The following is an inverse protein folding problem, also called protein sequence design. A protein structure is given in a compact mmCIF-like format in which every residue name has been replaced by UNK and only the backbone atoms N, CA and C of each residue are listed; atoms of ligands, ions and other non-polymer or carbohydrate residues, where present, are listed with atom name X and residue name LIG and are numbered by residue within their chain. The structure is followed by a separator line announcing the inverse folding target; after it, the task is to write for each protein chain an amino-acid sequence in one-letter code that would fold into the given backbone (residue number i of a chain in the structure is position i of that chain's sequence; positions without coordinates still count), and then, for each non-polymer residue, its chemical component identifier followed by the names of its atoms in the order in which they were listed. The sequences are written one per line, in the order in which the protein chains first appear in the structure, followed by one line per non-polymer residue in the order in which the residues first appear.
data_IF_275943905172
#
_entry.id   IF_275943905172
#
_cell.length_a   1.000
_cell.length_b   1.000
_cell.length_c   1.000
_cell.angle_alpha   90.00
_cell.angle_beta   90.00
_cell.angle_gamma   90.00
#
_symmetry.space_group_name_H-M   'P 1'
#
loop_
_entity.id
_entity.type
_entity.pdbx_description
1 polymer ?
#
# COMPACT_ATOMS: atom_id res chain seq x y z
N UNK A 1 2.32 -3.36 19.38
CA UNK A 1 1.63 -4.25 18.67
C UNK A 1 3.11 -4.49 17.34
N UNK A 2 2.75 -5.83 17.38
CA UNK A 2 4.22 -6.08 15.79
C UNK A 2 3.06 -6.26 14.46
N UNK A 3 4.22 -5.57 13.76
CA UNK A 3 3.32 -5.64 12.32
C UNK A 3 3.14 -7.15 12.52
N UNK A 4 3.79 -8.22 12.44
CA UNK A 4 3.04 -9.28 11.86
C UNK A 4 1.60 -9.86 12.51
N UNK A 5 1.43 -9.19 13.90
CA UNK A 5 0.07 -9.73 14.28
C UNK A 5 -0.96 -8.89 13.82
N UNK A 6 -0.84 -7.46 13.07
CA UNK A 6 -1.61 -6.77 11.93
C UNK A 6 -1.86 -7.40 11.11
N UNK A 7 -0.34 -7.92 10.37
CA UNK A 7 -0.23 -8.99 9.12
C UNK A 7 -1.67 -9.91 9.00
N UNK A 8 -1.63 -11.01 10.21
CA UNK A 8 -2.51 -12.29 10.58
C UNK A 8 -4.07 -11.89 10.93
N UNK A 9 -3.83 -10.20 11.67
CA UNK A 9 -5.42 -10.16 11.88
C UNK A 9 -5.88 -9.69 10.78
N UNK A 10 -5.27 -9.00 9.73
CA UNK A 10 -6.33 -8.24 8.35
C UNK A 10 -6.21 -9.71 7.26
N UNK A 11 -5.60 -10.71 7.42
CA UNK A 11 -5.48 -11.64 6.72
C UNK A 11 -4.84 -11.40 5.26
N UNK A 12 -3.41 -10.55 5.74
CA UNK A 12 -2.97 -9.80 4.22
C UNK A 12 -2.24 -10.71 3.47
N UNK A 13 -1.79 -12.41 3.99
CA UNK A 13 -1.60 -13.54 3.49
C UNK A 13 -2.09 -14.01 2.67
N UNK A 14 -3.46 -13.66 2.39
CA UNK A 14 -4.18 -14.50 1.47
C UNK A 14 -4.73 -13.19 0.20
N UNK A 15 -3.85 -12.37 0.56
CA UNK A 15 -4.37 -11.35 -0.85
C UNK A 15 -3.00 -11.42 -1.35
N UNK A 16 -3.48 -12.88 -2.63
CA UNK A 16 -2.25 -13.02 -3.51
C UNK A 16 -2.37 -11.97 -4.99
N UNK A 17 -3.53 -11.13 -5.34
CA UNK A 17 -3.91 -10.45 -6.32
C UNK A 17 -3.24 -9.51 -6.25
N UNK A 18 -2.83 -8.64 -5.18
CA UNK A 18 -3.07 -7.23 -4.96
C UNK A 18 -1.21 -7.44 -3.71
N UNK A 19 -0.30 -6.21 -4.29
CA UNK A 19 0.70 -5.95 -3.26
C UNK A 19 -0.11 -5.25 -2.26
N UNK A 20 0.84 -5.56 -1.18
CA UNK A 20 0.18 -4.63 -0.06
C UNK A 20 1.48 -4.43 0.58
N UNK A 21 1.49 -3.99 1.72
CA UNK A 21 2.46 -3.16 2.97
C UNK A 21 1.82 -2.68 4.23
N UNK A 22 2.49 -3.12 5.30
CA UNK A 22 2.04 -2.49 6.62
C UNK A 22 3.33 -1.36 6.76
N UNK A 23 2.98 -0.38 7.06
CA UNK A 23 3.95 0.88 7.52
C UNK A 23 3.24 0.93 9.00
N UNK A 24 4.62 0.93 9.96
CA UNK A 24 4.12 1.44 11.32
C UNK A 24 3.97 2.98 11.77
N UNK A 25 3.05 3.85 12.10
CA UNK A 25 3.06 5.20 11.59
C UNK A 25 2.26 5.54 13.02
N UNK A 26 2.59 6.89 13.22
CA UNK A 26 2.26 8.06 14.42
C UNK A 26 1.63 9.25 14.21
N UNK A 27 0.18 9.00 13.63
CA UNK A 27 -0.62 10.32 13.28
C UNK A 27 0.10 11.67 13.89
N UNK A 28 0.15 11.79 15.16
CA UNK A 28 0.77 12.94 16.02
C UNK A 28 1.77 13.38 15.86
N UNK A 29 2.78 12.53 15.38
CA UNK A 29 4.21 12.85 15.07
C UNK A 29 4.76 12.95 13.27
N UNK A 30 3.72 12.50 12.84
CA UNK A 30 4.31 12.48 11.31
C UNK A 30 4.95 11.34 11.04
N UNK A 31 5.28 10.14 11.65
CA UNK A 31 6.45 9.45 11.68
C UNK A 31 5.68 8.40 10.49
N UNK A 32 6.09 7.81 9.74
CA UNK A 32 5.94 6.75 9.13
C UNK A 32 4.90 7.20 8.27
N UNK A 33 4.38 8.54 7.89
CA UNK A 33 3.68 8.50 6.99
C UNK A 33 3.92 8.34 5.47
N UNK A 34 5.63 9.38 5.30
CA UNK A 34 6.38 9.54 4.13
C UNK A 34 6.75 8.14 3.49
N UNK A 35 7.11 7.21 4.43
CA UNK A 35 7.19 6.43 3.88
C UNK A 35 6.48 5.46 3.21
N UNK A 36 5.35 5.12 4.04
CA UNK A 36 4.13 4.74 3.49
C UNK A 36 3.25 4.78 2.06
N UNK A 37 3.54 6.71 2.29
CA UNK A 37 2.88 7.08 1.14
C UNK A 37 4.11 7.12 -0.45
N UNK A 38 5.58 6.85 0.28
CA UNK A 38 6.43 6.49 -1.02
C UNK A 38 5.98 5.51 -1.29
N UNK A 39 6.65 4.18 -0.82
CA UNK A 39 5.59 2.86 -0.98
C UNK A 39 4.48 2.85 -1.97
N UNK A 40 3.49 3.67 -1.46
CA UNK A 40 2.31 3.67 -2.36
C UNK A 40 2.41 4.22 -3.66
N UNK A 41 3.40 5.13 -3.27
CA UNK A 41 3.60 5.97 -5.00
C UNK A 41 4.69 4.56 -5.69
N UNK A 42 5.52 4.09 -5.37
CA UNK A 42 6.27 3.45 -5.97
C UNK A 42 5.54 1.91 -6.53
N UNK A 43 4.59 1.73 -5.68
CA UNK A 43 3.59 0.42 -6.09
C UNK A 43 2.74 0.85 -6.83
N UNK A 44 1.92 2.04 -7.44
CA UNK A 44 1.40 2.69 -8.26
C UNK A 44 1.91 2.87 -9.68
N UNK A 45 3.11 2.87 -9.47
CA UNK A 45 4.08 3.04 -10.94
C UNK A 45 4.18 1.77 -11.09
N UNK A 46 4.71 0.71 -10.62
CA UNK A 46 4.66 -0.40 -11.06
C UNK A 46 3.41 -0.92 -11.47
N UNK A 47 1.86 -0.64 -11.03
CA UNK A 47 0.62 -1.22 -11.22
C UNK A 47 0.31 -0.74 -12.18
N UNK A 48 0.62 0.70 -12.67
CA UNK A 48 0.42 1.07 -13.83
C UNK A 48 1.62 0.52 -15.12
N UNK A 49 2.91 0.00 -14.86
CA UNK A 49 3.29 -0.50 -15.77
C UNK A 49 2.93 -1.67 -15.96
N UNK A 50 2.48 -2.68 -15.33
CA UNK A 50 1.44 -3.68 -15.45
C UNK A 50 0.12 -3.13 -15.85
N UNK A 51 -0.48 -2.29 -16.39
CA UNK A 51 -1.50 -1.84 -17.24
C UNK A 51 -2.95 -1.89 -16.73
N UNK A 52 -2.98 -1.32 -15.24
CA UNK A 52 -3.98 -0.60 -15.27
C UNK A 52 -3.89 0.51 -15.40
N UNK A 53 -4.73 1.44 -16.30
CA UNK A 53 -4.74 2.63 -16.54
C UNK A 53 -6.02 3.14 -16.23
N UNK A 54 -6.25 3.26 -14.74
CA UNK A 54 -7.35 4.15 -14.43
C UNK A 54 -8.10 5.70 -15.33
N UNK A 55 -7.31 5.95 -16.71
CA UNK A 55 -7.94 6.75 -17.53
C UNK A 55 -9.33 6.38 -18.20
N UNK A 56 -9.92 6.26 -17.47
CA UNK A 56 -11.72 6.60 -18.47
C UNK A 56 -11.56 7.79 -19.52
N UNK A 57 -12.24 7.30 -20.40
CA UNK A 57 -12.17 8.33 -21.51
C UNK A 57 -12.80 9.63 -20.87
N UNK A 58 -12.19 10.66 -20.99
CA UNK A 58 -13.04 11.95 -21.15
C UNK A 58 -13.15 11.87 -22.29
N UNK A 59 -14.53 12.05 -22.57
CA UNK A 59 -15.54 12.54 -23.56
C UNK A 59 -15.50 13.87 -23.56
#
# INVERSE_FOLDING_TARGET
MAPREVCEGLGLFDLKNRKWHIQGTCALRGDGLYEGLDWLSSTLKDVKAAGFTSVGPSF
#
